data_IF_260885829070
#
_entry.id   IF_260885829070
#
_cell.length_a   1.000
_cell.length_b   1.000
_cell.length_c   1.000
_cell.angle_alpha   90.00
_cell.angle_beta   90.00
_cell.angle_gamma   90.00
#
_symmetry.space_group_name_H-M   'P 1'
#
loop_
_entity.id
_entity.type
_entity.pdbx_description
1 polymer ?
#
# COMPACT_ATOMS: atom_id res chain seq x y z
N UNK A 1 7.96 2.47 -2.27
CA UNK A 1 7.68 0.89 -2.56
C UNK A 1 6.58 0.35 -2.59
N UNK A 2 6.30 -1.25 -3.02
CA UNK A 2 5.15 -1.42 -3.32
C UNK A 2 5.38 -3.01 -3.01
N UNK A 3 4.10 -3.71 -1.90
CA UNK A 3 4.70 -4.56 -1.98
C UNK A 3 3.14 -6.04 -1.35
N UNK A 4 3.24 -7.08 -1.90
CA UNK A 4 2.13 -8.02 -2.17
C UNK A 4 2.74 -9.21 -2.06
N UNK A 5 2.16 -10.51 -1.32
CA UNK A 5 2.21 -12.15 -1.53
C UNK A 5 0.78 -12.46 -2.10
N UNK A 6 1.35 -13.23 -2.86
CA UNK A 6 0.64 -13.91 -3.90
C UNK A 6 0.57 -15.64 -3.68
N UNK A 7 -0.57 -15.99 -3.08
CA UNK A 7 -0.89 -17.41 -2.39
C UNK A 7 -0.72 -18.32 -3.70
N UNK A 8 -0.66 -19.52 -3.80
CA UNK A 8 -1.32 -20.41 -4.84
C UNK A 8 -3.04 -20.89 -4.25
N UNK A 9 -3.73 -21.59 -4.91
CA UNK A 9 -4.91 -22.08 -4.88
C UNK A 9 -5.27 -22.58 -3.59
N UNK A 10 -6.76 -22.50 -2.88
CA UNK A 10 -6.92 -23.02 -1.52
C UNK A 10 -6.56 -24.65 -1.57
N UNK A 11 -7.01 -25.22 -2.70
CA UNK A 11 -6.53 -26.24 -2.52
C UNK A 11 -5.27 -26.96 -3.06
N UNK A 12 -4.08 -26.33 -3.24
CA UNK A 12 -2.86 -26.59 -3.56
C UNK A 12 -2.28 -26.48 -1.98
N UNK A 13 -1.08 -27.32 -1.42
CA UNK A 13 -0.66 -27.70 -0.54
C UNK A 13 0.79 -28.01 -0.66
N UNK A 14 1.12 -27.49 -2.28
CA UNK A 14 2.81 -27.57 -2.41
C UNK A 14 3.29 -26.56 -2.70
N UNK A 15 2.59 -25.73 -4.18
CA UNK A 15 3.34 -24.58 -4.43
C UNK A 15 3.86 -23.56 -3.47
N UNK A 16 4.56 -23.28 -4.04
CA UNK A 16 4.97 -21.61 -3.10
C UNK A 16 4.62 -20.77 -3.43
N UNK A 17 4.74 -19.65 -2.17
CA UNK A 17 3.96 -18.53 -2.37
C UNK A 17 4.87 -17.72 -3.01
N UNK A 18 4.45 -16.63 -3.66
CA UNK A 18 5.23 -15.59 -4.45
C UNK A 18 5.51 -14.42 -4.08
N UNK A 19 6.27 -14.08 -3.58
CA UNK A 19 6.74 -12.21 -2.91
C UNK A 19 7.04 -11.38 -4.44
N UNK A 20 6.44 -9.78 -4.19
CA UNK A 20 6.92 -9.13 -5.27
C UNK A 20 7.03 -7.73 -4.38
N UNK A 21 7.96 -7.27 -5.14
CA UNK A 21 8.23 -5.70 -3.98
C UNK A 21 8.69 -5.02 -5.31
N UNK A 22 8.17 -3.69 -5.51
CA UNK A 22 8.55 -2.49 -6.87
C UNK A 22 8.97 -1.33 -6.05
N UNK A 23 10.00 -0.50 -6.34
CA UNK A 23 10.14 0.26 -5.74
C UNK A 23 9.81 1.93 -7.40
N UNK A 24 9.98 2.95 -7.22
CA UNK A 24 9.88 3.61 -8.45
C UNK A 24 10.94 4.04 -8.27
N UNK A 25 11.36 4.83 -9.65
CA UNK A 25 12.76 4.72 -10.07
C UNK A 25 12.97 6.04 -10.40
N UNK A 26 12.13 7.16 -11.23
CA UNK A 26 12.17 8.55 -11.24
C UNK A 26 11.87 9.52 -10.11
N UNK A 27 12.56 10.31 -9.07
CA UNK A 27 12.09 11.44 -8.26
C UNK A 27 12.44 12.99 -9.20
N UNK A 28 11.22 13.57 -9.29
CA UNK A 28 9.77 13.73 -8.45
C UNK A 28 8.55 12.94 -8.86
N UNK A 29 8.65 12.01 -10.41
CA UNK A 29 7.51 11.95 -11.51
C UNK A 29 7.02 10.70 -10.59
N UNK A 30 7.75 9.80 -10.60
CA UNK A 30 7.13 8.69 -9.24
C UNK A 30 6.18 7.81 -10.03
N UNK A 31 6.59 7.53 -11.26
CA UNK A 31 5.85 6.72 -12.60
C UNK A 31 6.38 5.92 -13.28
N UNK A 32 7.51 5.19 -13.06
CA UNK A 32 8.62 4.64 -13.49
C UNK A 32 9.00 3.48 -12.48
N UNK A 33 8.93 2.14 -12.51
CA UNK A 33 9.02 1.22 -11.08
C UNK A 33 9.85 -0.20 -11.92
N UNK A 34 10.27 -0.49 -11.19
CA UNK A 34 11.35 -1.77 -11.42
C UNK A 34 10.77 -2.99 -10.10
N UNK A 35 10.75 -3.83 -10.54
CA UNK A 35 10.22 -5.40 -9.67
C UNK A 35 11.42 -5.90 -9.35
N UNK A 36 11.38 -6.61 -8.02
CA UNK A 36 11.77 -7.75 -7.86
C UNK A 36 11.05 -8.92 -7.63
N UNK A 37 11.62 -10.36 -7.24
CA UNK A 37 10.19 -11.11 -7.16
C UNK A 37 10.67 -12.47 -6.47
N UNK A 38 10.41 -12.92 -5.48
CA UNK A 38 10.81 -14.43 -4.79
C UNK A 38 9.82 -15.33 -4.46
N UNK A 39 10.98 -16.23 -4.84
CA UNK A 39 9.59 -17.64 -4.18
C UNK A 39 9.82 -17.93 -2.65
N UNK A 40 8.79 -17.99 -1.71
CA UNK A 40 8.85 -18.18 -0.52
C UNK A 40 8.06 -19.71 -0.20
N UNK A 41 8.14 -19.65 1.53
CA UNK A 41 7.79 -20.78 1.91
C UNK A 41 6.12 -21.00 1.47
N UNK A 42 5.17 -21.85 1.59
CA UNK A 42 4.29 -22.44 1.12
C UNK A 42 3.71 -21.40 2.12
N UNK A 43 2.25 -20.92 1.66
CA UNK A 43 1.02 -20.00 2.57
C UNK A 43 1.87 -18.98 3.61
N UNK A 44 3.39 -18.60 3.15
CA UNK A 44 3.83 -17.80 4.21
C UNK A 44 3.61 -16.02 3.78
N UNK A 45 2.85 -15.66 4.73
CA UNK A 45 2.56 -13.94 4.09
C UNK A 45 3.85 -13.69 4.72
N UNK A 46 4.55 -13.58 5.59
CA UNK A 46 5.95 -12.34 5.60
C UNK A 46 6.95 -12.59 4.61
N UNK A 47 7.46 -11.58 3.84
CA UNK A 47 8.26 -11.44 2.80
C UNK A 47 9.60 -11.96 3.28
N UNK A 48 10.09 -13.20 2.91
CA UNK A 48 11.22 -13.80 3.99
C UNK A 48 12.36 -12.91 3.23
N UNK A 49 12.30 -12.57 1.86
CA UNK A 49 13.98 -12.26 1.56
C UNK A 49 13.60 -10.61 0.99
N UNK A 50 12.69 -9.93 1.96
CA UNK A 50 12.59 -8.56 1.82
C UNK A 50 13.72 -7.37 1.97
N UNK A 51 14.53 -8.38 3.15
CA UNK A 51 15.45 -7.05 3.12
C UNK A 51 16.87 -7.20 1.78
N UNK A 52 16.77 -8.71 0.64
CA UNK A 52 17.77 -8.03 -0.06
C UNK A 52 17.04 -7.42 -1.35
N UNK A 53 15.51 -7.79 -1.18
CA UNK A 53 14.38 -7.30 -2.63
C UNK A 53 14.68 -5.41 -2.22
N UNK A 54 15.16 -5.31 -1.21
CA UNK A 54 14.92 -3.94 -0.74
C UNK A 54 16.30 -3.00 -1.00
N UNK A 55 17.15 -3.33 -0.18
CA UNK A 55 18.58 -3.34 -0.67
C UNK A 55 18.59 -2.95 -2.42
N UNK A 56 18.62 -4.49 -3.37
CA UNK A 56 18.96 -3.88 -4.47
C UNK A 56 17.78 -2.91 -4.71
N UNK A 57 16.51 -2.49 -4.57
CA UNK A 57 16.03 -1.54 -5.13
C UNK A 57 16.14 -0.32 -4.98
N UNK A 58 16.71 -0.27 -3.40
CA UNK A 58 17.63 1.12 -3.05
C UNK A 58 18.81 1.26 -4.36
N UNK A 59 19.64 0.64 -4.57
CA UNK A 59 21.17 0.27 -5.38
C UNK A 59 20.43 0.94 -6.79
N UNK A 60 19.36 0.11 -7.46
CA UNK A 60 18.83 0.82 -8.57
C UNK A 60 18.47 2.14 -8.68
N UNK A 61 17.45 2.66 -7.58
CA UNK A 61 17.29 4.13 -7.21
C UNK A 61 18.56 4.84 -7.29
N UNK A 62 19.54 4.58 -6.80
CA UNK A 62 21.13 5.20 -6.13
C UNK A 62 21.40 5.05 -7.70
N UNK A 63 21.20 4.05 -8.52
CA UNK A 63 21.30 4.22 -9.96
C UNK A 63 21.14 5.37 -10.74
N UNK A 64 19.79 5.17 -10.55
CA UNK A 64 18.80 6.13 -11.60
C UNK A 64 18.87 7.54 -11.40
N UNK A 65 18.52 7.82 -10.09
CA UNK A 65 18.24 9.08 -9.41
C UNK A 65 19.43 9.65 -8.95
N UNK A 66 20.70 9.50 -9.04
CA UNK A 66 21.81 9.84 -8.82
C UNK A 66 22.26 9.98 -6.63
N UNK A 67 21.12 9.77 -6.17
CA UNK A 67 20.48 10.21 -4.52
C UNK A 67 20.10 8.67 -3.75
N UNK A 68 20.85 9.10 -2.56
CA UNK A 68 19.75 8.36 -2.04
C UNK A 68 18.12 8.87 -1.05
N UNK A 69 17.28 7.87 -1.16
CA UNK A 69 16.20 8.54 -0.70
C UNK A 69 16.08 8.95 0.78
N UNK A 70 15.65 9.87 0.93
CA UNK A 70 15.59 10.19 2.01
C UNK A 70 14.46 9.86 3.03
N UNK A 71 13.32 9.39 2.22
CA UNK A 71 11.73 8.54 2.79
C UNK A 71 12.35 7.75 2.30
N UNK A 72 10.89 6.75 2.73
CA UNK A 72 10.96 5.28 2.90
C UNK A 72 9.12 5.76 2.60
N UNK A 73 8.53 5.07 1.73
CA UNK A 73 7.22 5.06 1.85
C UNK A 73 6.71 3.73 1.13
N UNK A 74 6.38 2.17 2.21
CA UNK A 74 5.95 1.12 1.98
C UNK A 74 4.55 0.91 2.16
N UNK A 75 3.88 0.14 0.90
CA UNK A 75 2.36 -0.08 1.15
C UNK A 75 2.53 -1.38 1.08
N UNK A 76 1.87 -2.33 1.61
CA UNK A 76 1.82 -3.64 2.10
C UNK A 76 0.47 -3.92 1.53
N UNK A 77 0.32 -4.54 0.62
CA UNK A 77 -0.91 -5.17 -0.10
C UNK A 77 -1.31 -6.53 0.96
N UNK A 78 -2.74 -6.97 1.17
CA UNK A 78 -3.16 -8.74 1.35
C UNK A 78 -2.62 -8.74 2.95
N UNK A 79 -2.62 -8.00 3.80
CA UNK A 79 -2.03 -8.07 5.35
C UNK A 79 -3.36 -7.86 5.61
N UNK A 80 -3.75 -9.45 6.87
CA UNK A 80 -4.92 -8.62 7.84
C UNK A 80 -4.34 -8.59 8.87
N UNK A 81 -5.53 -8.02 9.55
CA UNK A 81 -5.33 -7.34 10.82
C UNK A 81 -4.72 -8.12 11.83
N UNK A 82 -4.89 -9.23 11.67
CA UNK A 82 -4.18 -10.21 13.04
C UNK A 82 -2.64 -10.11 12.85
N UNK A 83 -2.66 -10.15 11.89
CA UNK A 83 -0.74 -10.29 11.59
C UNK A 83 -0.07 -8.90 11.55
N UNK A 84 -0.99 -8.11 11.71
CA UNK A 84 -0.25 -6.81 11.36
C UNK A 84 0.79 -6.49 12.44
N UNK A 85 1.27 -6.83 13.50
CA UNK A 85 2.27 -6.50 14.49
C UNK A 85 3.18 -7.56 13.88
N UNK A 86 3.03 -8.83 13.69
CA UNK A 86 4.19 -9.31 13.66
C UNK A 86 4.93 -9.09 11.58
N UNK A 87 4.00 -9.06 10.83
CA UNK A 87 4.25 -8.20 9.36
C UNK A 87 5.00 -6.93 9.76
N UNK A 88 4.28 -5.82 10.83
CA UNK A 88 5.26 -4.83 10.93
C UNK A 88 6.51 -5.14 11.30
N UNK A 89 6.63 -5.79 12.62
CA UNK A 89 7.59 -6.39 13.21
C UNK A 89 9.28 -6.68 12.28
N UNK A 90 8.48 -7.74 11.93
CA UNK A 90 9.52 -8.11 10.94
C UNK A 90 9.71 -8.03 9.37
N UNK A 91 9.29 -7.46 8.68
CA UNK A 91 9.18 -6.55 7.16
C UNK A 91 10.00 -5.08 8.04
N UNK A 92 9.42 -4.15 8.57
CA UNK A 92 10.32 -2.95 9.07
C UNK A 92 11.33 -2.97 9.62
N UNK A 93 11.92 -4.61 10.11
CA UNK A 93 13.38 -4.55 10.38
C UNK A 93 14.03 -5.07 9.46
N UNK A 94 13.49 -5.67 8.31
CA UNK A 94 14.25 -6.20 6.96
C UNK A 94 14.35 -4.86 5.94
N UNK A 95 13.69 -3.53 6.26
CA UNK A 95 13.40 -2.64 5.52
C UNK A 95 15.05 -2.01 6.15
N UNK A 96 14.94 -2.15 7.27
CA UNK A 96 15.93 -1.10 8.32
C UNK A 96 17.37 -1.62 7.69
N UNK A 97 17.38 -3.46 8.12
CA UNK A 97 19.02 -3.85 7.21
C UNK A 97 19.38 -3.81 6.25
N UNK A 98 18.12 -3.41 5.20
CA UNK A 98 18.50 -3.10 3.81
C UNK A 98 19.41 -1.71 3.72
N UNK A 99 18.82 -0.99 4.03
CA UNK A 99 19.15 0.35 4.69
C UNK A 99 20.88 1.03 5.24
N UNK A 100 21.03 -0.78 5.95
CA UNK A 100 22.66 -0.37 6.66
C UNK A 100 23.72 -1.13 5.52
N UNK A 101 22.84 -1.44 4.61
CA UNK A 101 24.06 -1.72 3.20
C UNK A 101 24.80 -0.29 2.32
N UNK A 102 24.02 0.36 3.22
CA UNK A 102 24.81 2.15 2.42
C UNK A 102 25.01 2.65 3.91
N UNK A 103 26.53 3.77 3.30
CA UNK A 103 27.40 4.72 4.35
C UNK A 103 26.32 5.34 5.07
N UNK A 104 26.31 5.58 6.57
CA UNK A 104 25.40 6.07 6.97
C UNK A 104 24.45 6.60 6.58
N UNK A 105 23.35 5.61 6.33
CA UNK A 105 22.11 5.97 5.39
C UNK A 105 21.27 5.39 6.68
N UNK A 106 19.92 6.38 6.56
CA UNK A 106 19.26 6.73 8.02
C UNK A 106 18.00 7.20 7.34
N UNK A 107 17.23 6.33 6.88
CA UNK A 107 15.83 7.49 6.16
C UNK A 107 14.47 7.08 6.53
N UNK A 108 13.84 8.27 6.81
CA UNK A 108 12.61 7.93 7.79
C UNK A 108 11.44 6.93 7.08
N UNK A 109 10.78 5.99 7.80
CA UNK A 109 9.90 5.28 7.07
C UNK A 109 8.68 5.39 7.49
N UNK A 110 7.75 5.31 6.44
CA UNK A 110 6.15 5.28 6.87
C UNK A 110 5.84 3.84 6.14
N UNK A 111 5.37 2.95 6.96
CA UNK A 111 4.85 1.50 6.59
C UNK A 111 3.38 1.83 6.65
N UNK A 112 2.41 1.03 5.43
CA UNK A 112 1.13 1.28 5.63
C UNK A 112 0.92 -0.24 4.86
N UNK A 113 -0.40 -1.14 5.31
CA UNK A 113 -1.31 -1.72 5.04
C UNK A 113 -2.44 -1.26 4.46
N UNK A 114 -2.82 -2.19 3.37
CA UNK A 114 -3.47 -1.95 1.91
C UNK A 114 -4.36 -3.08 1.94
N UNK A 115 -5.49 -2.94 2.42
CA UNK A 115 -7.05 -3.93 2.20
C UNK A 115 -7.82 -3.45 1.51
N UNK A 116 -7.44 -4.15 0.14
CA UNK A 116 -8.92 -4.29 -0.42
C UNK A 116 -9.76 -4.53 -0.96
N UNK A 117 -9.62 -5.97 0.01
CA UNK A 117 -10.99 -6.39 0.25
C UNK A 117 -11.52 -7.14 1.40
N UNK A 118 -12.42 -6.21 1.82
CA UNK A 118 -13.23 -5.89 3.13
C UNK A 118 -14.33 -5.78 3.31
N UNK A 119 -15.36 -5.96 4.15
CA UNK A 119 -16.79 -5.96 3.79
C UNK A 119 -17.65 -4.85 3.55
N UNK A 120 -16.73 -3.72 4.41
CA UNK A 120 -17.17 -2.42 4.33
C UNK A 120 -17.83 -1.79 2.99
N UNK A 121 -18.47 -1.13 2.81
CA UNK A 121 -19.44 0.00 1.70
C UNK A 121 -19.93 0.86 2.69
N UNK A 122 -19.78 2.18 1.17
CA UNK A 122 -20.03 3.56 1.28
C UNK A 122 -21.29 3.57 0.31
N UNK A 123 -22.45 4.71 0.94
CA UNK A 123 -23.66 4.95 -0.15
C UNK A 123 -23.77 5.93 0.21
N UNK A 124 -24.43 6.64 -0.27
CA UNK A 124 -25.17 7.65 -0.63
C UNK A 124 -26.13 7.58 0.88
N UNK A 125 -26.30 9.02 1.70
CA UNK A 125 -27.43 9.11 3.01
C UNK A 125 -28.49 9.70 1.68
N UNK A 126 -29.48 9.05 1.39
CA UNK A 126 -30.44 9.35 0.76
C UNK A 126 -31.50 10.62 0.97
N UNK A 127 -31.33 11.15 1.90
CA UNK A 127 -31.65 12.27 2.48
C UNK A 127 -30.71 13.56 2.17
N UNK A 128 -29.98 13.45 1.56
CA UNK A 128 -28.42 14.16 0.95
C UNK A 128 -28.71 14.15 -0.43
N UNK A 129 -29.10 13.11 -1.15
CA UNK A 129 -29.36 13.02 -2.65
C UNK A 129 -30.01 14.31 -3.66
N UNK A 130 -28.91 14.65 -4.50
CA UNK A 130 -29.09 16.17 -5.29
C UNK A 130 -30.45 15.14 -5.93
N UNK A 131 -30.90 16.36 -6.46
CA UNK A 131 -31.90 15.28 -7.81
C UNK A 131 -31.38 15.25 -8.94
N UNK A 132 -31.20 14.07 -9.40
CA UNK A 132 -30.68 13.03 -10.37
C UNK A 132 -29.26 12.75 -9.61
N UNK A 133 -28.80 11.76 -8.26
CA UNK A 133 -28.03 11.07 -8.42
C UNK A 133 -28.83 9.52 -7.67
N UNK A 134 -28.72 8.96 -8.40
CA UNK A 134 -29.87 7.60 -8.37
C UNK A 134 -29.02 6.76 -6.99
N UNK A 135 -30.00 6.29 -6.23
CA UNK A 135 -30.07 5.38 -5.25
C UNK A 135 -28.84 4.66 -5.16
N UNK A 136 -28.77 4.10 -6.66
CA UNK A 136 -27.58 3.20 -7.13
C UNK A 136 -26.52 3.36 -7.82
N UNK A 137 -26.02 4.57 -7.24
CA UNK A 137 -24.80 5.36 -7.77
C UNK A 137 -23.54 5.05 -6.45
N UNK A 138 -22.27 4.09 -6.89
CA UNK A 138 -21.29 4.20 -6.49
C UNK A 138 -21.10 6.04 -5.64
N UNK A 139 -20.37 5.91 -4.52
CA UNK A 139 -19.69 7.40 -4.35
C UNK A 139 -18.64 7.46 -4.86
N UNK A 140 -18.62 8.66 -4.94
CA UNK A 140 -17.56 9.30 -5.79
C UNK A 140 -16.26 9.14 -5.78
N UNK A 141 -15.25 9.01 -6.45
CA UNK A 141 -13.47 8.63 -6.59
C UNK A 141 -12.71 9.90 -5.54
N UNK A 142 -12.38 9.99 -4.84
CA UNK A 142 -11.76 10.74 -4.09
C UNK A 142 -12.57 11.03 -2.36
N UNK A 143 -13.42 9.91 -2.49
CA UNK A 143 -14.22 9.71 -0.76
C UNK A 143 -13.45 9.73 -0.23
N UNK A 144 -13.16 9.92 1.07
CA UNK A 144 -12.46 9.38 2.32
C UNK A 144 -13.28 9.10 3.37
N UNK A 145 -13.19 8.79 4.31
CA UNK A 145 -13.84 8.15 5.50
C UNK A 145 -12.64 7.94 6.22
N UNK A 146 -12.01 8.84 7.27
CA UNK A 146 -11.52 8.64 8.13
C UNK A 146 -11.91 8.91 10.04
N UNK A 147 -13.40 8.99 10.27
CA UNK A 147 -14.27 9.09 11.11
C UNK A 147 -14.87 8.46 11.47
N UNK A 148 -15.66 8.28 12.41
CA UNK A 148 -16.55 7.49 13.31
C UNK A 148 -16.83 6.37 12.95
N UNK A 149 -15.79 5.11 12.09
CA UNK A 149 -15.59 3.93 11.58
C UNK A 149 -14.90 3.11 11.49
N UNK A 150 -13.19 4.16 11.97
CA UNK A 150 -12.52 3.81 11.88
C UNK A 150 -11.57 3.47 13.41
N UNK A 151 -10.66 2.94 12.98
CA UNK A 151 -9.68 2.15 14.26
C UNK A 151 -9.98 3.34 15.78
N UNK A 152 -10.77 3.40 16.70
CA UNK A 152 -10.70 4.23 17.72
C UNK A 152 -9.26 4.97 18.42
N UNK A 153 -8.44 4.50 17.92
CA UNK A 153 -6.92 5.07 18.37
C UNK A 153 -5.78 4.59 17.57
N UNK A 154 -5.75 4.20 16.31
CA UNK A 154 -4.41 3.89 15.55
C UNK A 154 -5.16 4.69 14.51
N UNK A 155 -4.11 5.05 13.58
CA UNK A 155 -4.32 5.99 12.09
C UNK A 155 -4.28 4.74 10.62
N UNK A 156 -6.22 4.94 10.70
CA UNK A 156 -6.55 4.33 9.41
C UNK A 156 -7.79 4.86 9.12
N UNK A 157 -7.77 4.63 7.46
CA UNK A 157 -8.65 5.49 6.76
C UNK A 157 -9.37 4.90 5.69
N UNK A 158 -10.32 4.75 5.07
CA UNK A 158 -10.74 4.49 3.86
C UNK A 158 -10.92 5.77 2.61
N UNK A 159 -10.23 5.18 1.63
CA UNK A 159 -10.34 5.78 0.62
C UNK A 159 -10.69 5.27 -0.77
N UNK A 160 -12.10 5.63 -1.52
CA UNK A 160 -12.44 5.11 -2.74
C UNK A 160 -12.10 5.84 -3.74
N UNK A 161 -11.07 5.35 -4.28
CA UNK A 161 -9.91 6.34 -5.47
C UNK A 161 -9.94 5.78 -6.66
N UNK A 162 -11.40 5.32 -7.05
CA UNK A 162 -11.82 5.06 -8.56
C UNK A 162 -13.37 4.74 -8.65
N UNK A 163 -13.64 4.86 -9.64
CA UNK A 163 -15.15 4.81 -10.44
C UNK A 163 -15.68 3.30 -10.45
N UNK A 164 -16.89 3.20 -9.36
CA UNK A 164 -17.39 2.12 -9.71
C UNK A 164 -18.30 1.88 -11.14
N UNK A 165 -18.25 1.02 -12.07
CA UNK A 165 -18.33 1.12 -13.04
C UNK A 165 -20.05 0.14 -13.15
N UNK A 166 -20.23 -0.93 -11.92
CA UNK A 166 -20.67 -1.41 -12.25
C UNK A 166 -20.51 -2.79 -10.69
N UNK A 167 -22.07 -2.87 -10.00
CA UNK A 167 -21.72 -3.12 -8.78
C UNK A 167 -21.00 -2.03 -7.57
N UNK A 168 -21.05 -2.42 -6.79
CA UNK A 168 -20.59 -1.44 -5.04
C UNK A 168 -19.15 -1.39 -5.07
N UNK A 169 -18.89 -0.34 -5.43
CA UNK A 169 -17.12 -0.17 -5.00
C UNK A 169 -17.14 -0.59 -3.76
N UNK A 170 -15.33 -1.09 -3.67
CA UNK A 170 -14.88 -1.34 -2.21
C UNK A 170 -13.96 -0.17 -2.21
N UNK A 171 -14.53 1.14 -0.98
CA UNK A 171 -13.10 1.68 -0.61
C UNK A 171 -12.06 1.06 -0.15
N UNK A 172 -10.70 1.47 -0.43
CA UNK A 172 -9.71 0.70 -0.14
C UNK A 172 -9.53 1.24 1.35
N UNK A 173 -9.19 0.38 2.61
CA UNK A 173 -8.98 0.50 4.14
C UNK A 173 -7.30 0.26 3.70
N UNK A 174 -6.89 1.62 4.54
CA UNK A 174 -5.17 2.22 4.61
C UNK A 174 -5.12 2.18 6.27
N UNK A 175 -4.26 1.27 6.76
CA UNK A 175 -3.84 1.75 8.35
C UNK A 175 -2.19 1.65 8.45
N UNK A 176 -1.90 3.07 8.79
CA UNK A 176 -0.52 3.30 9.01
C UNK A 176 0.12 2.58 10.41
N UNK A 177 0.89 1.82 10.25
CA UNK A 177 0.76 0.82 11.08
C UNK A 177 2.82 1.41 11.72
N UNK A 178 3.48 2.32 10.89
CA UNK A 178 4.78 2.98 11.37
C UNK A 178 4.77 4.48 10.65
N UNK A 179 4.88 5.24 11.40
CA UNK A 179 5.20 6.46 10.50
C UNK A 179 6.25 7.46 11.61
N UNK A 180 7.45 7.11 10.71
CA UNK A 180 9.03 8.31 11.17
C UNK A 180 8.52 9.49 9.91
N UNK A 181 8.21 9.72 9.27
CA UNK A 181 7.48 10.97 8.88
C UNK A 181 6.79 12.02 9.29
N UNK A 182 5.92 11.54 10.04
CA UNK A 182 4.48 12.64 10.80
C UNK A 182 3.76 13.22 10.32
N UNK A 183 3.62 12.28 8.98
CA UNK A 183 2.59 12.66 8.05
C UNK A 183 0.95 13.04 8.94
N UNK A 184 0.61 14.14 8.17
CA UNK A 184 -0.67 14.31 8.61
C UNK A 184 -1.54 13.52 7.90
N UNK A 185 -2.85 13.20 8.37
CA UNK A 185 -4.57 12.70 7.71
C UNK A 185 -4.43 12.89 6.33
N UNK A 186 -4.71 14.78 6.15
CA UNK A 186 -4.44 15.06 4.89
C UNK A 186 -3.51 14.85 4.04
N UNK A 187 -2.53 14.91 4.45
CA UNK A 187 -0.91 14.84 3.48
C UNK A 187 -0.79 13.12 3.06
N UNK A 188 -1.31 12.24 3.56
CA UNK A 188 -1.07 10.18 3.68
C UNK A 188 -2.33 10.55 2.57
N UNK A 189 -3.59 10.91 2.75
CA UNK A 189 -4.36 10.65 2.16
C UNK A 189 -4.65 11.09 0.63
N UNK A 190 -4.05 12.64 0.47
CA UNK A 190 -3.81 12.96 -0.77
C UNK A 190 -2.97 11.99 -1.46
N UNK A 191 -1.32 11.51 -0.98
CA UNK A 191 -0.65 11.35 -1.12
C UNK A 191 -0.43 10.01 -1.94
N UNK A 192 -1.64 8.94 -1.55
CA UNK A 192 -2.18 7.77 -1.70
C UNK A 192 -3.11 7.96 -2.95
N UNK A 193 -4.47 9.42 -2.75
CA UNK A 193 -5.04 9.17 -4.15
C UNK A 193 -4.45 9.61 -5.27
N UNK A 194 -3.09 10.60 -5.05
CA UNK A 194 -2.71 11.08 -6.50
C UNK A 194 -2.23 9.81 -6.83
N UNK A 195 -1.13 9.04 -5.76
CA UNK A 195 -0.50 7.94 -6.69
C UNK A 195 -1.72 6.85 -7.54
N UNK A 196 -2.87 6.53 -7.21
CA UNK A 196 -3.48 5.94 -7.91
C UNK A 196 -4.04 6.25 -9.76
N UNK A 197 -3.36 7.39 -9.37
CA UNK A 197 -3.70 8.41 -11.18
C UNK A 197 -2.45 8.06 -11.85
N UNK A 198 -0.85 7.22 -10.81
CA UNK A 198 -0.02 7.17 -11.83
C UNK A 198 0.35 5.15 -12.64
N UNK A 199 -1.18 5.02 -12.78
CA UNK A 199 -1.03 3.29 -13.16
C UNK A 199 -1.06 3.40 -14.47
N UNK A 200 0.36 3.65 -15.54
CA UNK A 200 0.59 3.36 -17.17
C UNK A 200 -0.43 2.87 -17.41
N UNK A 201 -1.23 1.97 -17.21
CA UNK A 201 -1.63 0.62 -18.10
C UNK A 201 -3.21 1.47 -18.71
N UNK A 202 -4.00 2.75 -17.82
CA UNK A 202 -5.17 3.17 -18.23
C UNK A 202 -4.76 4.70 -18.04
N UNK A 203 -5.99 4.77 -18.57
CA UNK A 203 -6.12 7.05 -18.35
C UNK A 203 -7.55 7.05 -17.15
N UNK A 204 -7.05 6.32 -16.16
CA UNK A 204 -8.27 6.18 -15.09
C UNK A 204 -7.67 6.74 -13.67
#
# INVERSE_FOLDING_TARGET
FGADVTHPHPLDDVSPSVAAVVGSMNWPAANKYISRMRSQTHRQEIIEDLEAMVGELIEEFLFAVKKLPKRIIFFRDGVSETMFHKVLKEELQAIRVACLRFFNYKPTITFLVVQKRHHTRFFFNEKKASYGQFSDENIPPGTVVDTVITHPREFDFYLCSHWGMKGTSRPTHYHVLWDENQFKSDEVQKLIHNLCYTYARCTR
#
